data_IF_072125829370
#
_entry.id   IF_072125829370
#
_cell.length_a   1.000
_cell.length_b   1.000
_cell.length_c   1.000
_cell.angle_alpha   90.00
_cell.angle_beta   90.00
_cell.angle_gamma   90.00
#
_symmetry.space_group_name_H-M   'P 1'
#
loop_
_entity.id
_entity.type
_entity.pdbx_description
1 polymer ?
#
# COMPACT_ATOMS: atom_id res chain seq x y z
N UNK A 1 -13.44 6.81 11.20
CA UNK A 1 -11.94 6.95 10.83
C UNK A 1 -11.23 8.38 11.24
N UNK A 2 -11.68 9.45 10.56
CA UNK A 2 -10.88 10.64 10.85
C UNK A 2 -11.14 10.83 12.23
N UNK A 3 -12.09 10.64 13.33
CA UNK A 3 -11.50 10.98 14.25
C UNK A 3 -10.74 10.34 15.31
N UNK A 4 -10.21 9.37 15.22
CA UNK A 4 -9.51 8.60 16.19
C UNK A 4 -8.05 8.89 16.33
N UNK A 5 -7.50 10.28 15.38
CA UNK A 5 -5.87 10.34 15.57
C UNK A 5 -5.60 11.63 15.78
N UNK A 6 -5.91 12.56 16.51
CA UNK A 6 -5.51 13.88 16.76
C UNK A 6 -4.30 14.68 17.64
N UNK A 7 -3.11 13.60 17.41
CA UNK A 7 -2.27 14.10 18.37
C UNK A 7 -0.63 13.71 17.54
N UNK A 8 -0.65 13.18 16.00
CA UNK A 8 -0.05 14.02 15.14
C UNK A 8 -0.02 15.34 14.78
N UNK A 9 1.02 15.83 15.30
CA UNK A 9 1.29 17.80 14.82
C UNK A 9 1.15 17.86 13.04
N UNK A 10 0.56 17.33 12.19
CA UNK A 10 0.26 16.81 10.95
C UNK A 10 -0.59 17.91 10.18
N UNK A 11 0.03 18.92 9.41
CA UNK A 11 -1.18 20.42 8.82
C UNK A 11 -2.19 19.30 7.79
N UNK A 12 -2.80 19.73 7.75
CA UNK A 12 -4.14 19.67 6.77
C UNK A 12 -3.21 19.47 5.14
N UNK A 13 -2.15 19.80 4.71
CA UNK A 13 -1.46 19.35 4.08
C UNK A 13 -1.13 17.80 3.76
N UNK A 14 -0.52 17.56 5.25
CA UNK A 14 -0.11 16.67 5.30
C UNK A 14 -0.67 15.15 5.26
N UNK A 15 -2.00 15.52 5.97
CA UNK A 15 -2.98 14.68 5.70
C UNK A 15 -3.37 13.85 4.36
N UNK A 16 -3.87 15.30 3.21
CA UNK A 16 -3.87 15.12 2.69
C UNK A 16 -2.74 14.16 1.62
N UNK A 17 -1.73 13.98 1.75
CA UNK A 17 -0.65 13.50 0.96
C UNK A 17 -0.63 11.84 1.83
N UNK A 18 -0.92 11.68 2.59
CA UNK A 18 -1.43 10.28 3.46
C UNK A 18 -1.95 9.52 2.41
N UNK A 19 -3.13 9.48 1.82
CA UNK A 19 -4.09 8.84 0.70
C UNK A 19 -3.02 8.43 -0.61
N UNK A 20 -1.94 9.15 -1.09
CA UNK A 20 -0.81 9.37 -2.09
C UNK A 20 -0.05 8.15 -1.76
N UNK A 21 0.57 9.02 -0.52
CA UNK A 21 1.55 7.75 0.34
C UNK A 21 1.01 6.22 0.45
N UNK A 22 -0.31 6.16 0.94
CA UNK A 22 -0.37 4.89 1.29
C UNK A 22 -0.64 4.09 -0.30
N UNK A 23 -1.10 4.43 -1.34
CA UNK A 23 -1.37 4.15 -2.54
C UNK A 23 0.43 3.54 -3.04
N UNK A 24 1.44 4.46 -2.68
CA UNK A 24 2.53 3.73 -3.13
C UNK A 24 2.85 2.47 -2.14
N UNK A 25 2.93 2.61 -0.83
CA UNK A 25 3.33 1.53 0.17
C UNK A 25 2.52 0.50 -0.01
N UNK A 26 1.56 0.11 -0.49
CA UNK A 26 1.18 -0.50 -1.03
C UNK A 26 1.44 -1.48 -2.50
N UNK A 27 2.04 -0.83 -3.26
CA UNK A 27 2.90 -1.98 -4.36
C UNK A 27 4.09 -2.35 -3.60
N UNK A 28 5.33 -1.67 -2.69
CA UNK A 28 6.10 -2.00 -2.08
C UNK A 28 5.72 -3.29 -1.23
N UNK A 29 4.56 -3.47 -0.57
CA UNK A 29 3.97 -4.53 -0.02
C UNK A 29 3.65 -5.45 -0.85
N UNK A 30 3.38 -5.40 -1.65
CA UNK A 30 2.75 -6.40 -2.67
C UNK A 30 4.05 -7.62 -2.77
N UNK A 31 4.91 -6.31 -3.31
CA UNK A 31 6.49 -6.86 -4.12
C UNK A 31 6.90 -7.87 -2.61
N UNK A 32 6.93 -7.15 -0.90
CA UNK A 32 7.58 -7.97 -0.11
C UNK A 32 7.03 -9.49 -0.12
N UNK A 33 5.62 -9.16 -0.14
CA UNK A 33 4.81 -10.82 0.19
C UNK A 33 4.98 -11.59 -1.18
N UNK A 34 4.90 -11.35 -2.35
CA UNK A 34 5.40 -11.85 -3.27
C UNK A 34 6.73 -12.88 -3.42
N UNK A 35 7.82 -11.61 -2.84
CA UNK A 35 9.26 -12.54 -2.66
C UNK A 35 9.44 -13.39 -1.46
N UNK A 36 8.14 -13.95 -1.11
CA UNK A 36 8.02 -14.18 -0.11
C UNK A 36 6.94 -15.75 0.46
N UNK A 37 5.92 -15.31 -0.66
CA UNK A 37 4.97 -16.57 -0.82
C UNK A 37 5.59 -17.67 -1.69
N UNK A 38 5.36 -19.24 -0.93
CA UNK A 38 5.79 -20.06 -2.01
C UNK A 38 5.12 -20.40 -2.90
N UNK A 39 4.12 -20.67 -2.84
CA UNK A 39 3.07 -21.09 -3.46
C UNK A 39 3.15 -20.19 -5.06
N UNK A 40 2.84 -21.08 -5.83
CA UNK A 40 2.88 -20.55 -7.21
C UNK A 40 2.08 -19.79 -8.02
N UNK A 41 0.56 -20.27 -7.33
CA UNK A 41 -0.21 -19.59 -7.59
C UNK A 41 -0.65 -18.39 -7.12
N UNK A 42 -0.57 -18.05 -5.63
CA UNK A 42 -0.69 -16.84 -5.16
C UNK A 42 0.49 -15.98 -5.61
N UNK A 43 1.88 -16.49 -5.92
CA UNK A 43 2.74 -15.49 -6.24
C UNK A 43 2.21 -14.78 -7.95
N UNK A 44 1.40 -15.42 -8.75
CA UNK A 44 1.29 -15.28 -10.16
C UNK A 44 0.12 -14.15 -10.18
N UNK A 45 -1.05 -14.60 -8.91
CA UNK A 45 -2.07 -13.68 -8.46
C UNK A 45 -1.91 -12.19 -8.19
N UNK A 46 -0.56 -12.15 -7.32
CA UNK A 46 0.40 -11.31 -6.58
C UNK A 46 1.17 -10.54 -7.97
N UNK A 47 1.53 -11.14 -8.93
CA UNK A 47 2.55 -10.96 -9.98
C UNK A 47 1.50 -9.86 -10.64
N UNK A 48 0.44 -10.46 -11.25
CA UNK A 48 -1.13 -10.03 -11.91
C UNK A 48 -1.45 -8.11 -11.20
N UNK A 49 -1.69 -8.21 -9.61
CA UNK A 49 -1.91 -7.40 -8.58
C UNK A 49 -0.67 -6.25 -9.09
N UNK A 50 0.25 -6.51 -9.00
CA UNK A 50 1.60 -5.27 -8.80
C UNK A 50 1.69 -5.03 -10.83
N UNK A 51 1.69 -5.87 -11.46
CA UNK A 51 1.75 -4.99 -12.97
C UNK A 51 0.50 -4.96 -13.54
N UNK A 52 -0.29 -4.87 -12.74
CA UNK A 52 -1.56 -4.29 -13.45
C UNK A 52 -1.91 -2.76 -13.91
N UNK A 53 -1.86 -2.57 -15.08
CA UNK A 53 -1.72 -1.01 -15.78
C UNK A 53 -3.23 -0.84 -15.44
N UNK A 54 -3.27 0.60 -14.78
CA UNK A 54 -4.58 1.38 -14.74
C UNK A 54 -4.61 1.67 -16.07
#
# INVERSE_FOLDING_TARGET
WIEANFTNRLSFPDLTIKPLQRLTQYKLLLEAIQKRTQDNQQRNDLHEMVNKKV
#
